data_IF_163078181303
#
_entry.id   IF_163078181303
#
_cell.length_a   1.000
_cell.length_b   1.000
_cell.length_c   1.000
_cell.angle_alpha   90.00
_cell.angle_beta   90.00
_cell.angle_gamma   90.00
#
_symmetry.space_group_name_H-M   'P 1'
#
loop_
_entity.id
_entity.type
_entity.pdbx_description
1 polymer ?
#
# COMPACT_ATOMS: atom_id res chain seq x y z
N UNK A 1 -15.40 11.68 -26.73
CA UNK A 1 -14.71 10.60 -26.26
C UNK A 1 -13.88 10.35 -26.29
N UNK A 2 -13.05 11.26 -26.47
CA UNK A 2 -11.02 10.67 -26.91
C UNK A 2 -10.48 11.64 -25.06
N UNK A 3 -10.96 12.56 -24.38
CA UNK A 3 -10.73 13.26 -23.75
C UNK A 3 -10.76 12.73 -22.17
N UNK A 4 -11.80 11.86 -21.76
CA UNK A 4 -11.58 11.55 -20.77
C UNK A 4 -11.16 9.75 -20.54
N UNK A 5 -10.66 9.42 -22.23
CA UNK A 5 -9.34 8.55 -21.68
C UNK A 5 -7.91 9.20 -21.64
N UNK A 6 -7.27 9.96 -22.04
CA UNK A 6 -6.64 10.91 -22.06
C UNK A 6 -6.65 11.48 -20.35
N UNK A 7 -7.23 11.92 -19.74
CA UNK A 7 -7.75 12.45 -18.48
C UNK A 7 -7.37 11.28 -17.42
N UNK A 8 -7.84 9.86 -18.07
CA UNK A 8 -7.78 8.63 -17.16
C UNK A 8 -6.50 7.81 -17.14
N UNK A 9 -5.49 8.21 -18.08
CA UNK A 9 -4.85 7.52 -18.71
C UNK A 9 -2.95 8.31 -17.55
N UNK A 10 -3.62 9.97 -17.65
CA UNK A 10 -2.78 10.53 -16.87
C UNK A 10 -3.11 10.50 -15.78
N UNK A 11 -4.51 10.10 -15.03
CA UNK A 11 -4.72 9.78 -13.40
C UNK A 11 -4.17 8.33 -13.16
N UNK A 12 -4.25 7.70 -13.72
CA UNK A 12 -3.46 6.69 -13.54
C UNK A 12 -1.96 6.32 -13.70
N UNK A 13 -0.99 7.06 -14.37
CA UNK A 13 0.46 7.66 -14.62
C UNK A 13 0.65 7.95 -13.33
N UNK A 14 -0.10 8.97 -13.12
CA UNK A 14 0.47 10.13 -11.63
C UNK A 14 0.15 8.78 -10.60
N UNK A 15 -0.93 8.16 -10.64
CA UNK A 15 -1.35 7.36 -9.19
C UNK A 15 -0.46 6.26 -8.88
N UNK A 16 0.13 5.55 -10.00
CA UNK A 16 1.64 5.00 -9.92
C UNK A 16 2.37 4.82 -9.72
N UNK A 17 2.79 6.60 -10.09
CA UNK A 17 3.80 6.94 -9.84
C UNK A 17 3.93 7.30 -8.41
N UNK A 18 3.24 7.96 -7.65
CA UNK A 18 2.74 8.43 -6.44
C UNK A 18 3.33 7.26 -5.42
N UNK A 19 2.28 6.03 -5.92
CA UNK A 19 2.60 4.43 -4.83
C UNK A 19 3.68 4.02 -5.10
N UNK A 20 4.52 4.25 -6.04
CA UNK A 20 5.56 3.78 -6.58
C UNK A 20 6.56 4.40 -5.69
N UNK A 21 6.68 5.39 -5.51
CA UNK A 21 7.56 6.68 -4.72
C UNK A 21 7.55 6.05 -3.21
N UNK A 22 5.75 5.88 -2.75
CA UNK A 22 5.38 5.76 -1.41
C UNK A 22 5.89 4.22 -0.93
N UNK A 23 5.62 3.24 -2.12
CA UNK A 23 6.50 2.09 -1.34
C UNK A 23 7.84 1.63 -1.54
N UNK A 24 8.34 1.87 -2.22
CA UNK A 24 10.06 2.41 -2.12
C UNK A 24 10.38 2.86 -0.74
N UNK A 25 9.88 3.99 -0.42
CA UNK A 25 10.11 4.56 0.61
C UNK A 25 9.93 3.75 1.70
N UNK A 26 8.48 2.97 2.15
CA UNK A 26 8.27 1.86 2.49
C UNK A 26 8.98 0.58 2.96
N UNK A 27 9.80 0.34 1.73
CA UNK A 27 10.89 -1.06 1.85
C UNK A 27 11.94 -0.28 1.88
N UNK A 28 12.60 0.98 1.69
CA UNK A 28 13.71 1.23 2.38
C UNK A 28 14.18 2.11 3.77
N UNK A 29 12.92 1.48 4.12
CA UNK A 29 13.07 2.28 5.52
C UNK A 29 13.48 1.60 6.45
N UNK A 30 14.42 2.02 7.60
CA UNK A 30 14.96 1.48 8.93
C UNK A 30 14.25 0.46 9.02
N UNK A 31 14.61 -1.25 9.44
CA UNK A 31 13.62 -2.05 9.88
C UNK A 31 13.56 -1.72 11.57
N UNK A 32 12.30 -1.26 11.86
CA UNK A 32 11.67 -0.92 13.18
C UNK A 32 10.42 -1.90 13.27
N UNK A 33 9.75 -1.50 14.96
CA UNK A 33 8.70 -1.88 15.39
C UNK A 33 7.76 -0.87 14.63
N UNK A 34 8.25 0.35 14.24
CA UNK A 34 7.06 1.10 13.65
C UNK A 34 7.35 0.87 12.26
N UNK A 35 8.34 1.02 11.59
CA UNK A 35 8.23 0.54 10.11
C UNK A 35 7.43 -0.69 9.63
N UNK A 36 7.69 -1.79 10.74
CA UNK A 36 6.92 -2.89 10.29
C UNK A 36 4.91 -2.37 10.45
N UNK A 37 4.84 -1.62 11.83
CA UNK A 37 3.35 -1.45 12.09
C UNK A 37 2.87 -0.89 11.21
N UNK A 38 4.09 0.37 10.48
CA UNK A 38 2.96 1.16 9.27
C UNK A 38 3.49 0.53 7.95
N UNK A 39 3.88 -0.92 7.99
CA UNK A 39 3.92 -1.32 6.69
C UNK A 39 2.51 -2.36 6.16
N UNK A 40 2.37 -2.75 7.94
CA UNK A 40 0.97 -3.79 8.23
C UNK A 40 0.01 -2.62 7.55
N UNK A 41 -0.29 -1.89 8.58
CA UNK A 41 -1.76 -0.60 8.15
C UNK A 41 -1.58 -0.23 6.08
N UNK A 42 -0.29 0.05 5.80
CA UNK A 42 -0.33 0.59 4.26
C UNK A 42 -0.86 -1.02 3.87
N UNK A 43 -0.30 -2.10 3.52
CA UNK A 43 -0.24 -2.64 2.73
C UNK A 43 -1.88 -3.84 2.79
N UNK A 44 -2.42 -3.17 4.05
CA UNK A 44 -3.28 -4.38 4.24
C UNK A 44 -4.71 -3.81 4.31
N UNK A 45 -4.33 -2.39 4.91
CA UNK A 45 -5.38 -1.27 5.08
C UNK A 45 -5.33 -0.58 4.03
N UNK A 46 -4.67 0.27 3.94
CA UNK A 46 -4.74 2.42 3.26
C UNK A 46 -4.83 1.78 1.93
N UNK A 47 -3.72 1.03 1.19
CA UNK A 47 -3.41 0.81 -0.52
C UNK A 47 -5.01 -0.22 -0.69
N UNK A 48 -5.24 -1.20 -0.51
CA UNK A 48 -6.54 -1.96 -0.76
C UNK A 48 -7.74 -0.03 -0.78
N UNK A 49 -7.97 -0.04 0.63
CA UNK A 49 -8.64 1.28 0.22
C UNK A 49 -8.42 2.24 -0.83
N UNK A 50 -7.41 2.88 -1.02
CA UNK A 50 -7.27 3.54 -2.29
C UNK A 50 -7.58 2.81 -3.50
N UNK A 51 -7.20 1.64 -3.46
CA UNK A 51 -7.56 0.93 -4.86
C UNK A 51 -9.23 0.83 -5.41
N UNK A 52 -9.54 0.57 -4.36
CA UNK A 52 -11.27 0.61 -3.94
C UNK A 52 -12.12 1.87 -4.86
N UNK A 53 -11.39 2.77 -4.25
CA UNK A 53 -12.13 4.43 -4.14
C UNK A 53 -11.65 4.48 -5.72
N UNK A 54 -10.27 4.46 -6.00
CA UNK A 54 -9.88 4.35 -7.54
C UNK A 54 -10.34 3.95 -8.57
N UNK A 55 -10.87 2.68 -7.69
CA UNK A 55 -11.17 1.70 -9.18
C UNK A 55 -12.63 1.52 -9.20
N UNK A 56 -13.52 2.11 -9.32
CA UNK A 56 -14.77 2.08 -8.96
C UNK A 56 -15.26 1.25 -10.01
N UNK A 57 -14.90 1.37 -11.02
CA UNK A 57 -15.28 0.49 -12.39
C UNK A 57 -14.22 -0.78 -13.31
N UNK A 58 -13.04 -0.32 -12.89
CA UNK A 58 -12.72 -1.81 -12.98
C UNK A 58 -11.17 -1.59 -12.57
N UNK A 59 -10.13 -3.40 -11.52
CA UNK A 59 -9.75 -3.00 -10.77
C UNK A 59 -8.59 -3.31 -10.77
N UNK A 60 -7.64 -2.92 -9.79
CA UNK A 60 -6.34 -3.65 -9.16
C UNK A 60 -5.33 -2.72 -9.60
N UNK A 61 -4.95 -1.46 -10.71
CA UNK A 61 -3.90 -0.74 -10.93
C UNK A 61 -2.69 -0.97 -9.76
N UNK A 62 -3.44 -0.73 -8.26
CA UNK A 62 -2.37 -0.27 -7.26
C UNK A 62 -2.60 -2.01 -6.82
N UNK A 63 -2.86 -2.84 -6.41
CA UNK A 63 -2.59 -4.20 -6.49
C UNK A 63 -1.72 -4.89 -6.84
N UNK A 64 -2.30 -4.41 -8.30
CA UNK A 64 -0.94 -5.26 -9.77
C UNK A 64 0.53 -4.57 -9.39
N UNK A 65 0.30 -3.32 -9.18
CA UNK A 65 1.62 -2.38 -8.83
C UNK A 65 2.69 -3.49 -7.90
N UNK A 66 1.63 -3.39 -6.34
CA UNK A 66 2.48 -3.75 -5.23
C UNK A 66 2.55 -5.26 -5.13
N UNK A 67 1.45 -6.21 -6.19
CA UNK A 67 2.72 -7.37 -6.82
C UNK A 67 3.51 -7.83 -7.88
N UNK A 68 3.77 -6.97 -8.64
CA UNK A 68 4.53 -6.97 -10.02
C UNK A 68 5.69 -6.30 -9.33
N UNK A 69 6.23 -5.14 -8.93
CA UNK A 69 6.96 -4.14 -7.94
C UNK A 69 7.68 -4.42 -6.83
N UNK A 70 6.92 -4.54 -6.14
CA UNK A 70 7.13 -4.75 -4.56
C UNK A 70 6.80 -5.82 -4.19
N UNK A 71 6.92 -6.97 -4.29
CA UNK A 71 6.30 -8.69 -3.75
C UNK A 71 7.21 -8.24 -2.14
N UNK A 72 7.79 -8.06 -1.75
CA UNK A 72 8.28 -8.10 -0.59
C UNK A 72 7.47 -7.63 0.53
N UNK A 73 6.70 -6.71 0.24
CA UNK A 73 6.08 -5.93 1.08
C UNK A 73 4.81 -6.96 1.39
N UNK A 74 4.03 -8.09 -0.06
CA UNK A 74 3.16 -8.15 0.44
C UNK A 74 3.34 -9.42 1.76
N UNK A 75 4.23 -9.90 2.74
CA UNK A 75 4.52 -10.20 3.72
C UNK A 75 3.67 -9.59 4.98
N UNK A 76 3.27 -8.49 4.62
CA UNK A 76 2.27 -7.21 5.70
C UNK A 76 1.23 -7.59 5.10
N UNK A 77 0.57 -8.26 4.43
CA UNK A 77 -0.67 -8.42 3.85
C UNK A 77 -1.83 -9.35 4.82
N UNK A 78 -0.98 -10.13 5.26
CA UNK A 78 -1.68 -11.36 6.74
C UNK A 78 -1.32 -10.87 7.51
N UNK A 79 -0.33 -10.18 8.34
CA UNK A 79 -0.07 -10.21 9.62
C UNK A 79 -0.89 -9.11 10.71
N UNK A 80 -2.27 -8.85 10.62
CA UNK A 80 -3.08 -8.29 11.60
C UNK A 80 -2.84 -8.84 13.01
N UNK A 81 -2.73 -9.93 12.98
CA UNK A 81 -3.18 -11.06 14.60
C UNK A 81 -1.27 -10.95 15.37
N UNK A 82 -0.57 -10.69 14.68
CA UNK A 82 0.95 -10.78 15.25
C UNK A 82 1.29 -9.66 15.87
N UNK A 83 0.76 -8.03 15.53
CA UNK A 83 0.85 -7.23 15.75
C UNK A 83 0.41 -6.99 17.46
N UNK A 84 -0.75 -7.46 17.67
CA UNK A 84 -1.34 -6.72 18.88
C UNK A 84 -1.30 -8.13 20.26
N UNK A 85 0.03 -8.57 20.48
CA UNK A 85 0.31 -9.70 21.39
C UNK A 85 1.53 -9.01 22.33
N UNK A 86 1.88 -7.93 21.87
CA UNK A 86 3.26 -7.53 22.38
C UNK A 86 2.61 -6.19 23.03
N UNK A 87 1.97 -5.53 23.23
CA UNK A 87 1.93 -4.38 23.93
C UNK A 87 1.58 -5.02 25.41
N UNK A 88 2.32 -5.30 25.90
CA UNK A 88 2.57 -5.74 27.73
C UNK A 88 3.15 -4.28 28.28
N UNK A 89 1.94 -3.24 28.25
CA UNK A 89 2.64 -2.17 28.87
C UNK A 89 3.24 -2.28 30.61
N UNK A 90 4.20 -2.65 30.81
CA UNK A 90 5.18 -2.26 32.02
C UNK A 90 4.74 -1.27 32.28
N UNK A 91 3.95 -0.76 33.05
CA UNK A 91 4.07 0.65 33.90
C UNK A 91 4.97 0.73 34.96
N UNK A 92 5.86 1.24 35.07
CA UNK A 92 6.85 2.20 36.25
C UNK A 92 6.12 2.95 36.65
#
# INVERSE_FOLDING_TARGET
MIRSSHLRYLTDSFMVKLWSEYLNHLKSAPQSSLQQYTSVFVISQLLPLCDAIYDESAPGILSELLQTKFGILLRYRGNFHVASSDEDVAHI
#
